data_IF_920387931676
#
_entry.id   IF_920387931676
#
_cell.length_a   1.000
_cell.length_b   1.000
_cell.length_c   1.000
_cell.angle_alpha   90.00
_cell.angle_beta   90.00
_cell.angle_gamma   90.00
#
_symmetry.space_group_name_H-M   'P 1'
#
loop_
_entity.id
_entity.type
_entity.pdbx_description
1 polymer ?
#
# COMPACT_ATOMS: atom_id res chain seq x y z
N UNK A 1 -11.79 12.15 -13.23
CA UNK A 1 -11.74 13.32 -12.45
C UNK A 1 -10.54 14.23 -11.72
N UNK A 2 -9.17 14.37 -12.67
CA UNK A 2 -8.51 14.42 -11.76
C UNK A 2 -8.33 15.72 -11.23
N UNK A 3 -8.70 16.19 -9.74
CA UNK A 3 -8.83 17.27 -8.98
C UNK A 3 -7.38 17.89 -8.62
N UNK A 4 -7.40 18.75 -8.89
CA UNK A 4 -5.51 19.66 -8.39
C UNK A 4 -6.16 20.42 -7.33
N UNK A 5 -5.13 20.18 -6.13
CA UNK A 5 -5.44 21.07 -5.28
C UNK A 5 -4.08 21.47 -4.69
N UNK A 6 -4.41 23.36 -4.99
CA UNK A 6 -3.11 23.23 -5.08
C UNK A 6 -1.56 23.06 -6.15
N UNK A 7 -0.56 22.60 -5.81
CA UNK A 7 0.31 22.11 -6.15
C UNK A 7 0.07 20.36 -6.26
N UNK A 8 -0.73 19.79 -5.74
CA UNK A 8 -0.83 18.26 -5.38
C UNK A 8 -1.67 17.89 -6.36
N UNK A 9 -0.89 17.12 -7.73
CA UNK A 9 -1.80 16.24 -8.80
C UNK A 9 -2.35 14.96 -8.48
N UNK A 10 -3.07 14.56 -7.53
CA UNK A 10 -3.62 13.35 -7.41
C UNK A 10 -3.76 12.32 -8.61
N UNK A 11 -3.09 11.01 -8.41
CA UNK A 11 -2.91 10.03 -9.46
C UNK A 11 -4.08 8.96 -9.68
N UNK A 12 -3.90 8.42 -10.54
CA UNK A 12 -5.59 7.41 -10.95
C UNK A 12 -5.69 6.87 -9.82
N UNK A 13 -6.94 6.45 -9.23
CA UNK A 13 -7.39 5.74 -7.68
C UNK A 13 -7.53 6.63 -6.93
N UNK A 14 -6.43 7.86 -6.63
CA UNK A 14 -6.73 9.05 -5.85
C UNK A 14 -7.98 10.05 -5.87
N UNK A 15 -8.47 10.17 -4.15
CA UNK A 15 -9.41 10.84 -3.95
C UNK A 15 -8.91 11.55 -2.90
N UNK A 16 -8.99 12.62 -2.56
CA UNK A 16 -9.01 13.66 -1.54
C UNK A 16 -10.48 14.49 -1.22
N UNK A 17 -11.44 13.96 -0.53
CA UNK A 17 -13.21 14.10 -0.71
C UNK A 17 -13.47 14.41 1.18
N UNK A 18 -13.86 15.03 1.61
CA UNK A 18 -14.21 15.12 2.99
C UNK A 18 -13.45 14.88 4.45
N UNK A 19 -12.14 15.27 4.32
CA UNK A 19 -10.76 15.19 5.47
C UNK A 19 -10.74 13.66 4.96
N UNK A 20 -10.73 13.26 3.76
CA UNK A 20 -10.36 11.54 4.08
C UNK A 20 -9.69 11.76 2.45
N UNK A 21 -8.45 11.02 2.65
CA UNK A 21 -7.55 11.07 1.29
C UNK A 21 -7.62 9.69 1.58
N UNK A 22 -7.70 9.07 -0.29
CA UNK A 22 -8.01 7.49 -0.47
C UNK A 22 -6.94 7.54 -1.45
N UNK A 23 -6.63 6.41 -1.71
CA UNK A 23 -5.86 5.83 -3.08
C UNK A 23 -6.04 3.99 -3.28
N UNK A 24 -6.25 4.23 -3.91
CA UNK A 24 -6.56 2.65 -4.64
C UNK A 24 -5.78 1.92 -5.85
N UNK A 25 -5.06 1.17 -5.86
CA UNK A 25 -4.03 0.73 -7.01
C UNK A 25 -5.31 -0.36 -7.66
N UNK A 26 -5.70 -0.18 -8.73
CA UNK A 26 -6.38 -0.88 -9.58
C UNK A 26 -5.43 -1.70 -10.45
N UNK A 27 -5.07 -2.94 -9.93
CA UNK A 27 -3.63 -3.21 -10.79
C UNK A 27 -4.43 -3.86 -11.87
N UNK A 28 -5.63 -4.39 -11.97
CA UNK A 28 -6.17 -4.78 -13.64
C UNK A 28 -6.44 -3.78 -14.82
N UNK A 29 -5.94 -2.17 -14.13
CA UNK A 29 -5.98 -1.00 -15.23
C UNK A 29 -4.69 -1.14 -16.19
N UNK A 30 -4.92 -0.07 -17.34
CA UNK A 30 -4.31 0.40 -18.22
C UNK A 30 -2.45 0.88 -17.65
N UNK A 31 -3.16 1.41 -16.70
CA UNK A 31 -1.76 1.91 -16.01
C UNK A 31 -0.90 0.52 -15.04
N UNK A 32 -1.61 -0.64 -14.85
CA UNK A 32 -1.32 -1.96 -13.87
C UNK A 32 0.02 -1.45 -12.87
N UNK A 33 1.21 -1.66 -13.31
CA UNK A 33 2.30 -0.61 -12.53
C UNK A 33 3.17 -0.11 -12.64
N UNK A 34 2.16 0.89 -13.02
CA UNK A 34 2.71 2.27 -12.89
C UNK A 34 1.22 3.42 -12.08
N UNK A 35 1.86 3.56 -11.17
CA UNK A 35 1.08 4.18 -9.97
C UNK A 35 1.39 5.44 -9.05
N UNK A 36 1.25 6.79 -8.88
CA UNK A 36 1.66 7.85 -8.58
C UNK A 36 2.28 7.60 -7.03
N UNK A 37 1.82 6.41 -6.44
CA UNK A 37 1.93 6.10 -4.73
C UNK A 37 3.18 5.26 -4.65
N UNK A 38 3.18 4.46 -6.14
CA UNK A 38 3.99 3.21 -6.20
C UNK A 38 5.58 3.27 -6.00
N UNK A 39 6.77 3.46 -5.39
CA UNK A 39 8.08 4.18 -4.89
C UNK A 39 8.55 2.82 -5.17
N UNK A 40 8.57 1.88 -5.12
CA UNK A 40 9.63 0.41 -5.44
C UNK A 40 9.05 -0.65 -5.83
N UNK A 41 9.18 -1.38 -6.95
CA UNK A 41 8.67 -2.58 -7.25
C UNK A 41 9.77 -3.73 -7.44
N UNK A 42 10.49 -4.59 -6.51
CA UNK A 42 11.37 -5.42 -7.05
C UNK A 42 10.97 -7.59 -6.99
N UNK A 43 9.23 -7.25 -7.44
CA UNK A 43 8.55 -8.35 -7.61
C UNK A 43 8.28 -8.05 -8.92
N UNK A 44 7.86 -9.49 -9.53
CA UNK A 44 7.31 -9.89 -10.88
C UNK A 44 5.87 -9.21 -10.80
N UNK A 45 5.49 -9.02 -11.66
CA UNK A 45 3.58 -7.96 -12.08
C UNK A 45 3.11 -8.85 -12.91
N UNK A 46 2.01 -9.59 -12.69
CA UNK A 46 1.65 -10.47 -13.76
C UNK A 46 0.16 -10.14 -14.17
N UNK A 47 0.19 -9.63 -15.23
CA UNK A 47 -1.49 -8.90 -15.79
C UNK A 47 -1.96 -8.12 -15.04
N UNK A 48 -2.54 -8.17 -13.63
CA UNK A 48 -2.96 -7.79 -12.70
C UNK A 48 -2.48 -7.84 -10.85
N UNK A 49 -1.25 -8.20 -10.69
CA UNK A 49 -1.20 -8.99 -9.51
C UNK A 49 0.20 -9.21 -9.15
N UNK A 50 0.89 -8.48 -8.35
CA UNK A 50 2.20 -8.79 -7.47
C UNK A 50 2.17 -9.92 -7.35
N UNK A 51 3.04 -10.30 -8.06
CA UNK A 51 4.08 -12.03 -6.85
C UNK A 51 5.17 -11.84 -6.72
N UNK A 52 4.81 -11.53 -5.30
CA UNK A 52 6.15 -11.79 -4.23
C UNK A 52 6.73 -13.55 -3.96
N UNK A 53 8.14 -13.58 -4.32
CA UNK A 53 8.67 -14.62 -3.65
C UNK A 53 9.60 -14.43 -2.73
N UNK A 54 10.66 -15.09 -1.97
CA UNK A 54 11.29 -14.83 -1.17
C UNK A 54 11.77 -13.24 -1.22
N UNK A 55 12.09 -12.74 -0.44
CA UNK A 55 12.78 -11.54 -0.47
C UNK A 55 12.31 -10.55 -1.75
N UNK A 56 11.46 -11.01 -2.05
CA UNK A 56 10.73 -9.69 -2.94
C UNK A 56 9.63 -8.84 -1.66
N UNK A 57 9.49 -7.14 -2.81
CA UNK A 57 9.10 -6.37 -2.13
C UNK A 57 8.52 -5.43 -2.79
N UNK A 58 7.36 -4.49 -2.79
CA UNK A 58 6.77 -3.53 -3.02
C UNK A 58 6.37 -2.53 -1.88
N UNK A 59 6.86 -1.03 -2.23
CA UNK A 59 6.69 0.00 -1.51
C UNK A 59 5.64 0.66 -2.06
N UNK A 60 4.86 1.31 -1.35
CA UNK A 60 3.84 2.12 -2.02
C UNK A 60 4.47 3.54 -0.81
N UNK A 61 4.39 4.69 -1.29
CA UNK A 61 4.66 6.36 -0.46
C UNK A 61 3.62 7.17 -0.62
N UNK A 62 2.62 7.22 0.22
CA UNK A 62 1.47 8.70 0.70
C UNK A 62 2.02 9.62 1.12
N UNK A 63 2.41 10.08 0.13
CA UNK A 63 2.83 11.55 0.72
C UNK A 63 2.11 12.99 0.05
N UNK A 64 1.12 13.40 0.53
CA UNK A 64 0.38 14.23 0.55
C UNK A 64 0.64 15.76 1.50
N UNK A 65 0.38 17.42 1.03
CA UNK A 65 0.50 18.11 1.62
C UNK A 65 -0.25 18.10 3.02
N UNK A 66 -1.34 17.70 3.18
CA UNK A 66 -1.95 17.83 4.30
C UNK A 66 -1.85 16.37 5.60
N UNK A 67 -1.84 17.09 7.16
CA UNK A 67 -1.15 15.86 8.13
C UNK A 67 -2.51 14.99 8.10
N UNK A 68 -2.16 13.49 7.64
CA UNK A 68 -2.64 12.34 8.03
C UNK A 68 -2.16 12.27 9.28
N UNK A 69 -4.12 12.05 10.33
CA UNK A 69 -4.11 11.54 11.77
C UNK A 69 -4.54 10.22 11.84
N UNK A 70 -4.90 9.42 10.83
CA UNK A 70 -5.29 8.05 11.55
C UNK A 70 -4.79 7.38 9.76
N UNK A 71 -4.96 6.15 9.73
CA UNK A 71 -4.94 5.32 8.53
C UNK A 71 -5.08 3.81 8.33
N UNK A 72 -5.50 3.33 7.44
CA UNK A 72 -6.31 1.67 7.43
C UNK A 72 -5.80 1.30 5.92
N UNK A 73 -5.46 0.44 5.57
CA UNK A 73 -4.93 -0.54 5.11
C UNK A 73 -5.84 -1.72 4.28
N UNK A 74 -6.39 -1.73 3.31
CA UNK A 74 -6.69 -3.07 2.58
C UNK A 74 -5.54 -3.86 1.80
N UNK A 75 -5.77 -5.00 2.02
CA UNK A 75 -4.72 -5.84 0.76
C UNK A 75 -5.69 -7.37 0.80
N UNK A 76 -5.66 -7.87 -0.84
CA UNK A 76 -6.13 -8.90 -0.94
C UNK A 76 -5.31 -9.88 -1.37
N UNK A 77 -4.82 -11.05 -0.85
CA UNK A 77 -4.42 -12.12 -1.06
C UNK A 77 -4.99 -13.17 -1.76
N UNK A 78 -4.46 -12.98 -3.31
CA UNK A 78 -5.64 -14.37 -3.78
C UNK A 78 -4.92 -15.08 -4.25
N UNK A 79 -3.78 -15.37 -3.82
CA UNK A 79 -3.09 -16.95 -3.64
C UNK A 79 -1.81 -16.81 -2.60
N UNK A 80 -1.60 -17.89 -2.03
CA UNK A 80 -0.68 -18.13 -1.71
C UNK A 80 0.13 -19.63 -1.84
N UNK A 81 1.33 -19.87 -1.68
CA UNK A 81 2.13 -21.30 -1.60
C UNK A 81 3.22 -21.17 -0.72
N UNK A 82 3.18 -20.83 0.82
CA UNK A 82 4.16 -20.59 2.04
C UNK A 82 4.61 -19.95 2.07
N UNK A 83 5.19 -19.63 3.40
CA UNK A 83 5.38 -18.31 4.69
C UNK A 83 4.82 -17.43 4.47
N UNK A 84 4.60 -16.33 4.82
CA UNK A 84 3.10 -15.16 4.77
C UNK A 84 3.70 -14.24 3.82
N UNK A 85 2.62 -13.09 3.56
CA UNK A 85 3.06 -11.85 3.07
C UNK A 85 3.14 -11.12 4.27
N UNK A 86 4.01 -9.90 4.51
CA UNK A 86 3.97 -9.15 5.63
C UNK A 86 3.45 -7.92 5.04
N UNK A 87 2.97 -6.95 5.72
CA UNK A 87 2.46 -5.67 5.78
C UNK A 87 3.51 -4.71 6.82
N UNK A 88 4.35 -4.36 6.28
CA UNK A 88 5.09 -3.11 7.27
C UNK A 88 5.08 -1.52 6.92
N UNK A 89 5.05 -0.68 7.86
CA UNK A 89 4.88 0.56 7.44
C UNK A 89 6.59 1.23 8.51
N UNK A 90 6.69 2.99 7.79
CA UNK A 90 7.50 3.67 8.27
C UNK A 90 7.09 4.97 8.17
N UNK A 91 7.85 6.21 8.55
CA UNK A 91 7.61 7.58 8.09
C UNK A 91 8.57 7.78 7.63
N UNK A 92 9.61 6.98 7.65
CA UNK A 92 11.38 7.53 6.76
C UNK A 92 11.56 6.75 5.50
N UNK A 93 10.93 5.09 5.61
CA UNK A 93 11.33 4.30 4.53
C UNK A 93 12.79 3.23 5.05
N UNK A 94 12.97 3.98 6.09
CA UNK A 94 14.06 3.23 6.50
C UNK A 94 13.51 2.07 7.83
N UNK A 95 12.95 2.76 9.04
CA UNK A 95 12.78 1.84 10.25
C UNK A 95 11.00 1.50 10.04
N UNK A 96 10.86 0.14 10.02
CA UNK A 96 10.16 -0.59 9.16
C UNK A 96 9.43 -1.07 10.64
N UNK A 97 8.20 -0.86 11.00
CA UNK A 97 7.15 -1.88 11.78
C UNK A 97 6.09 -2.76 11.01
N UNK A 98 6.03 -3.93 11.37
CA UNK A 98 4.92 -4.75 11.04
C UNK A 98 3.74 -4.39 11.52
N UNK A 99 2.95 -4.61 10.49
CA UNK A 99 1.63 -4.04 10.63
C UNK A 99 0.50 -5.18 10.81
N UNK A 100 0.36 -6.10 9.50
CA UNK A 100 -0.20 -7.13 9.19
C UNK A 100 0.37 -8.65 8.57
N UNK A 101 -0.24 -9.35 8.69
CA UNK A 101 0.51 -10.60 8.31
C UNK A 101 -0.74 -11.75 7.53
N UNK A 102 -0.40 -12.48 6.16
CA UNK A 102 -1.23 -13.14 5.77
C UNK A 102 -0.47 -14.49 5.01
N UNK A 103 -0.86 -15.69 6.14
CA UNK A 103 -0.12 -16.85 5.54
C UNK A 103 -1.30 -17.69 4.81
N UNK A 104 -1.95 -17.41 3.97
CA UNK A 104 -3.74 -17.92 3.75
C UNK A 104 -4.11 -16.58 2.63
N UNK A 105 -4.86 -17.11 1.86
CA UNK A 105 -5.82 -16.82 0.52
C UNK A 105 -6.68 -15.58 1.66
N UNK A 106 -7.02 -13.94 2.17
CA UNK A 106 -7.26 -13.39 2.42
C UNK A 106 -7.50 -11.78 2.05
N UNK A 107 -8.41 -11.06 2.25
CA UNK A 107 -8.72 -10.10 2.82
C UNK A 107 -7.70 -9.63 4.21
N UNK A 108 -6.62 -8.95 3.99
CA UNK A 108 -6.59 -8.22 5.19
C UNK A 108 -6.40 -6.68 5.49
N UNK A 109 -7.00 -6.34 6.45
CA UNK A 109 -7.43 -5.08 6.93
C UNK A 109 -6.60 -4.65 8.35
N UNK A 110 -6.12 -3.95 8.04
CA UNK A 110 -5.45 -2.97 9.04
C UNK A 110 -5.23 -2.00 9.75
N UNK A 111 -5.59 -1.52 11.09
CA UNK A 111 -5.04 -0.44 11.07
C UNK A 111 -4.32 0.38 11.15
N UNK A 112 -3.49 1.64 10.98
CA UNK A 112 -1.98 1.88 11.31
C UNK A 112 -1.76 1.81 13.01
N UNK A 113 -0.87 1.84 13.47
CA UNK A 113 -0.56 2.51 14.64
C UNK A 113 -0.66 4.04 14.85
N UNK A 114 -1.02 4.04 15.88
CA UNK A 114 -1.36 5.79 16.04
C UNK A 114 -0.30 6.61 16.28
N UNK A 115 0.44 5.89 16.70
CA UNK A 115 1.94 6.58 17.20
C UNK A 115 2.72 7.17 15.69
N UNK A 116 2.27 6.47 14.98
CA UNK A 116 2.49 7.16 13.38
C UNK A 116 2.04 8.30 13.04
N UNK A 117 1.57 8.89 13.47
CA UNK A 117 0.74 10.07 13.15
C UNK A 117 1.19 11.01 14.13
N UNK A 118 0.73 12.14 13.96
CA UNK A 118 0.50 12.97 12.79
C UNK A 118 1.30 12.76 11.92
N UNK A 119 1.41 12.32 10.60
CA UNK A 119 2.05 12.49 9.57
C UNK A 119 1.93 13.03 8.17
N UNK A 120 2.94 13.95 7.24
CA UNK A 120 2.07 13.58 5.68
C UNK A 120 2.88 12.91 4.81
N UNK A 121 3.25 11.66 5.76
CA UNK A 121 4.48 10.92 4.74
C UNK A 121 3.78 9.43 5.10
N UNK A 122 3.72 8.20 4.80
CA UNK A 122 3.23 6.87 5.05
C UNK A 122 4.07 5.97 4.26
N UNK A 123 4.82 5.32 4.34
CA UNK A 123 5.32 4.42 3.76
C UNK A 123 4.82 2.84 4.20
N UNK A 124 4.35 1.97 3.03
CA UNK A 124 3.85 0.79 3.05
C UNK A 124 4.55 0.08 2.24
N UNK A 125 4.97 -1.59 2.69
CA UNK A 125 5.45 -2.55 2.56
C UNK A 125 4.92 -3.75 2.33
N UNK A 126 5.11 -4.40 0.85
CA UNK A 126 4.20 -5.60 0.95
C UNK A 126 5.97 -6.43 0.54
N UNK A 127 5.76 -7.28 1.93
CA UNK A 127 7.26 -8.12 1.21
C UNK A 127 6.73 -9.72 1.90
N UNK A 128 7.39 -10.72 1.56
CA UNK A 128 7.45 -12.06 2.22
C UNK A 128 8.25 -12.29 3.52
N UNK A 129 7.70 -13.65 3.91
CA UNK A 129 9.19 -14.12 5.33
C UNK A 129 8.52 -15.44 5.30
N UNK A 130 9.73 -16.10 5.48
CA UNK A 130 9.48 -17.49 5.53
C UNK A 130 10.07 -18.71 4.63
N UNK A 131 10.57 -19.66 4.59
CA UNK A 131 10.79 -20.79 3.75
C UNK A 131 9.73 -21.26 2.88
N UNK A 132 10.00 -20.70 1.29
CA UNK A 132 9.12 -21.13 0.34
C UNK A 132 8.01 -20.09 -0.13
N UNK A 133 8.43 -19.13 0.64
CA UNK A 133 7.28 -17.62 0.87
C UNK A 133 7.02 -17.24 -0.64
N UNK A 134 5.87 -17.23 -0.80
CA UNK A 134 5.14 -17.23 -2.16
C UNK A 134 3.58 -16.72 -2.22
N UNK A 135 3.46 -15.30 -2.52
CA UNK A 135 2.22 -15.30 -2.50
C UNK A 135 1.86 -13.70 -3.72
N UNK A 136 0.55 -14.03 -4.13
CA UNK A 136 0.19 -12.85 -5.04
C UNK A 136 -0.97 -12.21 -4.73
N UNK A 137 -0.90 -10.71 -4.83
CA UNK A 137 -1.69 -9.75 -4.43
C UNK A 137 -2.37 -9.00 -5.49
N UNK A 138 -3.34 -8.50 -5.81
CA UNK A 138 -4.47 -8.50 -6.59
C UNK A 138 -5.48 -6.81 -6.49
N UNK A 139 -5.55 -6.62 -5.01
CA UNK A 139 -6.06 -5.71 -4.26
C UNK A 139 -5.15 -4.81 -3.64
N UNK A 140 -4.97 -3.25 -3.58
CA UNK A 140 -4.38 -2.06 -2.66
C UNK A 140 -5.47 -1.20 -2.36
N UNK A 141 -5.33 -0.72 -1.16
CA UNK A 141 -6.29 0.30 -1.09
C UNK A 141 -5.72 0.75 0.06
N UNK A 142 -5.57 2.23 0.44
CA UNK A 142 -5.10 3.03 1.59
C UNK A 142 -6.07 4.36 1.76
N UNK A 143 -6.37 4.37 2.71
CA UNK A 143 -7.37 5.53 3.69
C UNK A 143 -6.78 6.02 4.21
N UNK A 144 -6.61 7.50 4.48
CA UNK A 144 -5.97 7.93 5.90
C UNK A 144 -6.83 9.33 5.62
N UNK A 145 -7.20 9.91 7.40
CA UNK A 145 -8.07 11.18 7.58
C UNK A 145 -6.74 12.02 7.96
N UNK A 146 -7.05 13.15 6.93
CA UNK A 146 -6.28 14.19 6.51
C UNK A 146 -6.88 15.97 6.72
N UNK A 147 -5.86 16.64 7.61
CA UNK A 147 -6.93 17.80 8.15
C UNK A 147 -6.49 18.63 6.71
N UNK A 148 -7.17 19.25 6.08
CA UNK A 148 -6.89 19.79 5.30
C UNK A 148 -8.50 20.79 5.03
#
# INVERSE_FOLDING_TARGET
MHRQWGELTLGEGETLHQGEYVDIHSLGWYGSNIHRTLLRQRCYFNTNRWVLSAGDEVVYCHQVPFTMRQARLWVNVNFHAGGALVVSVSRDGRDWRPVGRADKVQNLEVGLPEDLFPTRQVYVRLSTEGAGAYAQVDYYHFRAKVDY
#
